data_IF_687199811338
#
_entry.id   IF_687199811338
#
_cell.length_a   1.000
_cell.length_b   1.000
_cell.length_c   1.000
_cell.angle_alpha   90.00
_cell.angle_beta   90.00
_cell.angle_gamma   90.00
#
_symmetry.space_group_name_H-M   'P 1'
#
loop_
_entity.id
_entity.type
_entity.pdbx_description
1 polymer ?
#
# COMPACT_ATOMS: atom_id res chain seq x y z
N UNK A 1 -6.87 33.55 15.83
CA UNK A 1 -8.30 32.70 14.89
C UNK A 1 -7.25 33.08 13.41
N UNK A 2 -6.39 32.11 13.14
CA UNK A 2 -5.71 32.20 11.25
C UNK A 2 -6.52 31.46 10.28
N UNK A 3 -6.78 33.01 9.41
CA UNK A 3 -7.37 32.85 8.05
C UNK A 3 -6.49 32.29 7.17
N UNK A 4 -6.66 31.46 6.09
CA UNK A 4 -5.91 30.26 4.89
C UNK A 4 -6.90 30.54 3.92
N UNK A 5 -6.93 31.68 3.27
CA UNK A 5 -7.67 31.58 1.88
C UNK A 5 -7.74 30.85 1.18
N UNK A 6 -6.89 29.24 0.91
CA UNK A 6 -6.04 28.95 -0.09
C UNK A 6 -6.44 27.37 -0.24
N UNK A 7 -7.80 26.53 0.70
CA UNK A 7 -7.99 25.69 -0.06
C UNK A 7 -9.49 25.19 -0.40
N UNK A 8 -10.13 26.32 -0.95
CA UNK A 8 -11.27 26.23 -1.65
C UNK A 8 -11.01 25.86 -2.86
N UNK A 9 -10.95 24.47 -2.96
CA UNK A 9 -11.15 23.81 -4.77
C UNK A 9 -11.69 22.70 -4.19
N UNK A 10 -13.43 23.07 -3.87
CA UNK A 10 -14.82 22.07 -3.90
C UNK A 10 -14.39 20.92 -5.15
N UNK A 11 -13.98 20.41 -5.27
CA UNK A 11 -14.22 18.71 -6.39
C UNK A 11 -14.27 17.70 -5.06
N UNK A 12 -15.47 18.33 -4.11
CA UNK A 12 -16.42 16.91 -3.87
C UNK A 12 -16.19 16.24 -2.68
N UNK A 13 -16.82 16.06 -1.28
CA UNK A 13 -15.92 15.12 0.10
C UNK A 13 -15.65 13.86 -0.37
N UNK A 14 -15.43 13.30 -1.61
CA UNK A 14 -15.67 11.62 -2.09
C UNK A 14 -13.92 11.41 -1.99
N UNK A 15 -13.35 12.47 -2.46
CA UNK A 15 -11.52 11.53 -2.96
C UNK A 15 -10.91 12.30 -1.89
N UNK A 16 -11.11 13.64 -1.30
CA UNK A 16 -10.13 13.95 -0.25
C UNK A 16 -10.24 13.33 0.73
N UNK A 17 -9.90 11.85 1.07
CA UNK A 17 -9.66 11.12 2.25
C UNK A 17 -8.32 11.17 2.22
N UNK A 18 -8.23 11.50 3.91
CA UNK A 18 -7.18 11.26 4.39
C UNK A 18 -6.58 9.80 4.36
N UNK A 19 -5.18 9.08 4.11
CA UNK A 19 -5.00 8.26 4.19
C UNK A 19 -5.48 7.38 5.50
N UNK A 20 -6.73 6.59 5.97
CA UNK A 20 -6.64 5.89 6.88
C UNK A 20 -5.70 4.96 8.16
N UNK A 21 -4.87 4.54 6.81
CA UNK A 21 -3.83 3.48 7.60
C UNK A 21 -2.39 4.25 7.91
N UNK A 22 -1.60 5.28 7.28
CA UNK A 22 -0.65 5.89 7.43
C UNK A 22 0.61 5.28 7.19
N UNK A 23 0.26 3.63 6.78
CA UNK A 23 1.60 2.65 7.22
C UNK A 23 2.73 2.50 7.57
N UNK A 24 2.16 3.40 9.17
CA UNK A 24 3.64 3.44 10.36
C UNK A 24 3.81 1.62 10.64
N UNK A 25 4.76 1.42 11.20
CA UNK A 25 5.15 0.30 11.72
C UNK A 25 5.24 0.57 13.01
N UNK A 26 4.23 -0.34 13.84
CA UNK A 26 4.53 -0.24 15.25
C UNK A 26 4.24 -2.14 15.47
N UNK A 27 5.07 -2.13 16.99
CA UNK A 27 5.36 -3.57 16.94
C UNK A 27 4.21 -4.10 18.13
N UNK A 28 3.79 -3.22 18.98
CA UNK A 28 2.28 -2.99 19.54
C UNK A 28 1.05 -2.56 18.22
N UNK A 29 0.92 -3.69 17.48
CA UNK A 29 0.06 -3.19 16.56
C UNK A 29 -1.97 -2.41 16.64
N UNK A 30 -1.92 -3.59 17.45
CA UNK A 30 -3.55 -3.17 17.95
C UNK A 30 -3.39 -2.49 19.41
N UNK A 31 -2.33 -1.73 19.88
CA UNK A 31 -2.13 -0.60 21.03
C UNK A 31 -2.78 -1.27 22.30
N UNK A 32 -2.52 -2.51 22.37
CA UNK A 32 -3.11 -3.29 24.31
C UNK A 32 -2.13 -2.82 24.97
N UNK A 33 -0.87 -2.50 24.66
CA UNK A 33 0.14 -2.87 25.85
C UNK A 33 0.77 -3.83 25.89
N UNK A 34 0.59 -4.66 24.76
CA UNK A 34 1.67 -6.12 24.92
C UNK A 34 2.20 -6.22 23.35
N UNK A 35 2.94 -7.48 23.58
CA UNK A 35 3.43 -7.69 22.01
C UNK A 35 2.58 -9.35 22.24
N UNK A 36 1.57 -9.72 21.11
CA UNK A 36 1.68 -10.97 21.54
C UNK A 36 1.37 -11.54 20.30
N UNK A 37 0.99 -12.67 19.51
CA UNK A 37 0.86 -13.18 18.47
C UNK A 37 -0.44 -12.85 17.98
N UNK A 38 -1.04 -12.00 18.37
CA UNK A 38 -1.96 -10.85 17.14
C UNK A 38 -1.44 -10.06 16.64
N UNK A 39 -0.26 -9.62 17.22
CA UNK A 39 0.33 -8.79 16.27
C UNK A 39 1.00 -9.30 15.40
N UNK A 40 1.68 -9.59 15.61
CA UNK A 40 2.22 -11.24 14.48
C UNK A 40 1.41 -11.45 13.43
N UNK A 41 -0.08 -11.73 13.66
CA UNK A 41 -1.12 -11.83 12.36
C UNK A 41 -1.14 -10.24 11.84
N UNK A 42 -1.24 -9.09 12.60
CA UNK A 42 -1.36 -8.04 12.12
C UNK A 42 0.13 -7.39 10.97
N UNK A 43 0.97 -7.87 11.61
CA UNK A 43 2.30 -7.65 10.82
C UNK A 43 1.62 -8.15 8.86
N UNK A 44 1.68 -9.50 9.48
CA UNK A 44 1.55 -10.24 8.41
C UNK A 44 0.50 -9.38 6.95
N UNK A 45 -0.40 -9.30 7.87
CA UNK A 45 -1.85 -8.05 6.93
C UNK A 45 -0.86 -7.40 6.61
N UNK A 46 -0.17 -6.26 7.29
CA UNK A 46 0.52 -4.69 6.84
C UNK A 46 1.80 -5.18 5.98
N UNK A 47 2.50 -6.36 6.03
CA UNK A 47 3.44 -6.52 4.72
C UNK A 47 2.76 -7.30 3.66
N UNK A 48 1.64 -8.14 3.96
CA UNK A 48 1.06 -8.54 2.73
C UNK A 48 0.16 -7.04 1.82
N UNK A 49 -0.68 -6.51 2.37
CA UNK A 49 -0.96 -5.37 2.23
C UNK A 49 -0.62 -3.87 1.40
N UNK A 50 0.65 -3.99 1.68
CA UNK A 50 1.58 -2.83 1.81
C UNK A 50 1.50 -2.53 0.09
N UNK A 51 1.92 -3.28 -0.69
CA UNK A 51 2.20 -2.50 -2.07
C UNK A 51 1.03 -2.59 -2.73
N UNK A 52 0.00 -2.87 -2.52
CA UNK A 52 -1.41 -2.84 -3.05
C UNK A 52 -1.87 -1.52 -2.81
N UNK A 53 -2.03 -1.06 -1.43
CA UNK A 53 -2.45 0.31 -0.98
C UNK A 53 -1.91 1.05 -1.50
N UNK A 54 -0.29 1.11 -1.38
CA UNK A 54 0.63 1.95 -2.07
C UNK A 54 0.23 2.31 -3.35
N UNK A 55 -0.36 0.93 -4.14
CA UNK A 55 -0.26 1.74 -5.74
C UNK A 55 -2.23 2.17 -5.78
N UNK A 56 -2.75 1.93 -4.55
CA UNK A 56 -4.37 2.74 -4.96
C UNK A 56 -4.17 4.54 -3.97
N UNK A 57 -3.12 4.43 -3.27
CA UNK A 57 -2.39 5.68 -2.59
C UNK A 57 -2.10 6.95 -3.96
N UNK A 58 -1.06 5.78 -5.05
CA UNK A 58 -0.52 6.47 -6.24
C UNK A 58 -1.60 6.64 -7.14
N UNK A 59 -2.57 5.79 -7.33
CA UNK A 59 -3.71 5.91 -8.26
C UNK A 59 -4.82 7.26 -7.36
N UNK A 60 -5.05 7.21 -6.50
CA UNK A 60 -5.63 8.18 -6.19
C UNK A 60 -5.15 9.37 -6.25
N UNK A 61 -3.93 9.82 -5.78
CA UNK A 61 -3.19 11.21 -5.50
C UNK A 61 -2.89 11.53 -6.89
N UNK A 62 -1.99 10.60 -7.61
CA UNK A 62 -1.38 11.47 -8.86
C UNK A 62 -2.35 10.53 -9.94
N UNK A 63 -3.09 10.01 -9.98
CA UNK A 63 -3.76 9.60 -11.05
C UNK A 63 -4.97 9.90 -11.32
N UNK A 64 -5.83 10.45 -10.15
CA UNK A 64 -7.11 10.85 -10.26
C UNK A 64 -8.32 10.66 -11.08
N UNK A 65 -7.83 10.81 -12.44
CA UNK A 65 -8.67 10.49 -13.18
C UNK A 65 -8.56 8.96 -13.91
N UNK A 66 -8.32 8.54 -13.47
CA UNK A 66 -7.92 7.01 -13.70
C UNK A 66 -8.76 5.98 -12.27
N UNK A 67 -8.60 6.77 -11.75
CA UNK A 67 -8.90 6.52 -9.76
C UNK A 67 -10.46 6.42 -10.12
N UNK A 68 -11.04 8.01 -10.59
CA UNK A 68 -12.61 8.00 -10.67
C UNK A 68 -13.04 7.09 -11.75
N UNK A 69 -12.17 6.65 -12.48
CA UNK A 69 -12.86 5.97 -13.75
C UNK A 69 -13.26 4.78 -13.42
N UNK A 70 -12.38 4.06 -12.73
CA UNK A 70 -12.30 2.88 -11.95
C UNK A 70 -13.05 3.15 -10.15
N UNK A 71 -13.33 4.04 -10.20
CA UNK A 71 -13.95 4.27 -8.68
C UNK A 71 -13.38 3.79 -7.99
N UNK A 72 -11.77 3.92 -7.92
CA UNK A 72 -10.84 3.28 -6.85
C UNK A 72 -10.62 4.64 -6.02
N UNK A 73 -10.60 4.19 -4.59
CA UNK A 73 -11.24 5.29 -3.79
C UNK A 73 -10.39 4.34 -2.57
N UNK A 74 -9.96 5.23 -1.03
CA UNK A 74 -9.03 4.89 0.30
C UNK A 74 -9.70 3.74 0.78
N UNK A 75 -11.13 3.64 0.56
CA UNK A 75 -12.27 2.52 0.89
C UNK A 75 -12.14 1.06 0.42
N UNK A 76 -10.89 1.17 -0.56
CA UNK A 76 -10.17 -0.10 -1.02
C UNK A 76 -9.34 -0.54 -0.42
N UNK A 77 -9.02 0.24 0.52
CA UNK A 77 -7.07 -0.15 1.35
C UNK A 77 -7.33 -1.34 2.15
N UNK A 78 -6.54 -2.00 1.99
CA UNK A 78 -6.82 -3.62 2.62
C UNK A 78 -8.44 -4.48 2.18
N UNK A 79 -8.68 -4.18 1.29
CA UNK A 79 -9.93 -4.72 0.46
C UNK A 79 -9.67 -5.92 -0.59
N UNK A 80 -10.47 -6.42 -0.90
CA UNK A 80 -10.17 -7.09 -1.92
C UNK A 80 -9.52 -7.29 -3.20
N UNK A 81 -9.90 -5.72 -3.44
CA UNK A 81 -8.88 -4.70 -4.52
C UNK A 81 -7.66 -4.80 -4.46
N UNK A 82 -6.88 -4.23 -2.85
CA UNK A 82 -5.85 -4.10 -2.73
C UNK A 82 -5.24 -5.00 -2.90
N UNK A 83 -5.73 -6.58 -1.85
CA UNK A 83 -5.02 -8.07 -2.01
C UNK A 83 -5.23 -8.45 -3.39
N UNK A 84 -5.88 -8.15 -4.55
CA UNK A 84 -5.51 -8.19 -6.04
C UNK A 84 -4.11 -7.93 -5.89
N UNK A 85 -3.89 -6.79 -6.06
CA UNK A 85 -3.07 -6.00 -6.69
C UNK A 85 -1.95 -6.34 -5.84
N UNK A 86 -1.64 -6.49 -4.29
CA UNK A 86 -0.82 -6.96 -3.56
C UNK A 86 -0.71 -8.36 -4.21
N UNK A 87 -1.03 -9.27 -4.36
CA UNK A 87 -0.38 -10.55 -4.66
C UNK A 87 -0.25 -10.80 -5.77
N UNK A 88 -0.32 -9.65 -6.79
CA UNK A 88 0.34 -9.69 -8.47
C UNK A 88 2.07 -8.68 -8.17
N UNK A 89 1.53 -7.88 -6.86
CA UNK A 89 3.12 -6.95 -7.37
C UNK A 89 3.96 -8.37 -6.46
N UNK A 90 3.44 -8.69 -5.01
CA UNK A 90 4.66 -10.08 -4.59
C UNK A 90 4.80 -11.42 -5.47
N UNK A 91 3.94 -11.75 -6.44
CA UNK A 91 4.66 -12.58 -7.30
C UNK A 91 5.58 -11.84 -8.16
N UNK A 92 5.52 -10.41 -8.69
CA UNK A 92 6.13 -9.56 -9.88
C UNK A 92 7.67 -9.82 -8.64
N UNK A 93 7.40 -9.30 -7.22
CA UNK A 93 8.80 -9.23 -6.56
C UNK A 93 9.54 -10.62 -6.41
N UNK A 94 8.92 -11.53 -5.95
CA UNK A 94 9.47 -13.08 -6.16
C UNK A 94 10.08 -13.58 -7.58
N UNK A 95 9.51 -13.21 -8.30
CA UNK A 95 9.88 -14.00 -9.47
C UNK A 95 11.30 -12.78 -10.25
N UNK A 96 11.14 -11.74 -10.21
CA UNK A 96 12.47 -10.52 -10.29
C UNK A 96 13.24 -10.83 -9.62
N UNK A 97 12.92 -11.09 -7.84
CA UNK A 97 14.42 -11.84 -6.74
C UNK A 97 15.00 -12.93 -7.21
N UNK A 98 14.15 -14.09 -7.50
CA UNK A 98 14.33 -15.19 -8.21
C UNK A 98 15.32 -15.33 -9.66
N UNK A 99 15.13 -14.37 -10.27
CA UNK A 99 15.20 -13.84 -11.68
C UNK A 99 17.14 -13.81 -11.31
N UNK A 100 17.21 -12.52 -10.70
CA UNK A 100 18.39 -11.85 -10.47
C UNK A 100 19.42 -12.91 -9.31
N UNK A 101 19.08 -13.50 -8.61
CA UNK A 101 19.62 -14.78 -8.00
C UNK A 101 19.92 -14.94 -8.83
N UNK A 102 19.59 -16.32 -9.98
CA UNK A 102 19.94 -16.88 -10.73
C UNK A 102 21.12 -16.20 -11.52
N UNK A 103 20.79 -15.27 -12.64
CA UNK A 103 21.98 -14.47 -13.28
C UNK A 103 22.90 -14.65 -11.92
N UNK A 104 22.96 -13.74 -10.79
CA UNK A 104 24.20 -13.36 -10.46
C UNK A 104 25.27 -14.92 -9.69
N UNK A 105 24.46 -16.19 -9.73
CA UNK A 105 25.09 -17.40 -9.88
C UNK A 105 25.91 -17.45 -11.43
N UNK A 106 25.15 -17.75 -11.48
CA UNK A 106 25.71 -17.99 -13.57
C UNK A 106 26.75 -16.58 -13.71
N UNK A 107 26.99 -15.47 -13.30
CA UNK A 107 27.93 -14.83 -13.78
C UNK A 107 28.98 -14.98 -12.59
N UNK A 108 28.86 -15.47 -11.06
CA UNK A 108 29.93 -16.16 -10.56
C UNK A 108 30.59 -17.46 -11.30
N UNK A 109 29.60 -18.41 -11.84
CA UNK A 109 29.99 -19.54 -12.04
C UNK A 109 30.79 -19.48 -13.38
N UNK A 110 30.90 -18.35 -14.10
CA UNK A 110 31.13 -17.98 -15.48
C UNK A 110 30.41 -18.41 -16.55
N UNK A 111 29.29 -18.44 -16.50
CA UNK A 111 28.49 -19.22 -17.62
C UNK A 111 27.73 -18.13 -18.18
#
# INVERSE_FOLDING_TARGET
MPNNENDIVELGPVFAQKDPRNWEFHADMNHDGAITISDVDNWAEWIFFYPGDWLIKYLTNDMNAVARFFEISYNDYGGLLSGIISSVCWLAILFTVGAITLAVEDWFNGK
#
